data_IF_707015291863
#
_entry.id   IF_707015291863
#
_cell.length_a   1.000
_cell.length_b   1.000
_cell.length_c   1.000
_cell.angle_alpha   90.00
_cell.angle_beta   90.00
_cell.angle_gamma   90.00
#
_symmetry.space_group_name_H-M   'P 1'
#
loop_
_entity.id
_entity.type
_entity.pdbx_description
1 polymer ?
#
# COMPACT_ATOMS: atom_id res chain seq x y z
N UNK A 1 6.81 -13.96 -50.85
CA UNK A 1 6.81 -13.28 -49.83
C UNK A 1 8.29 -12.34 -49.40
N UNK A 2 8.34 -11.40 -49.40
CA UNK A 2 9.09 -10.38 -49.34
C UNK A 2 9.32 -10.41 -47.69
N UNK A 3 11.39 -10.68 -47.33
CA UNK A 3 11.71 -10.61 -46.05
C UNK A 3 11.17 -9.28 -45.13
N UNK A 4 10.78 -8.23 -45.64
CA UNK A 4 10.31 -6.91 -45.38
C UNK A 4 8.34 -7.07 -45.26
N UNK A 5 7.82 -7.81 -45.38
CA UNK A 5 6.27 -8.37 -45.38
C UNK A 5 6.20 -9.32 -44.11
N UNK A 6 7.36 -10.73 -43.92
CA UNK A 6 7.28 -11.58 -43.29
C UNK A 6 7.67 -10.55 -41.86
N UNK A 7 8.48 -9.91 -41.59
CA UNK A 7 9.28 -9.12 -40.53
C UNK A 7 7.63 -8.07 -40.01
N UNK A 8 7.16 -7.29 -40.99
CA UNK A 8 5.67 -6.92 -40.24
C UNK A 8 4.59 -7.22 -40.01
N UNK A 9 4.53 -9.12 -40.47
CA UNK A 9 3.87 -9.51 -40.13
C UNK A 9 3.89 -10.14 -38.55
N UNK A 10 4.93 -10.78 -38.35
CA UNK A 10 5.79 -11.15 -37.32
C UNK A 10 5.49 -10.27 -35.87
N UNK A 11 5.73 -9.08 -36.78
CA UNK A 11 5.83 -7.98 -35.22
C UNK A 11 4.26 -7.50 -35.05
N UNK A 12 3.29 -7.64 -35.97
CA UNK A 12 2.27 -7.50 -36.10
C UNK A 12 1.62 -8.76 -35.07
N UNK A 13 1.40 -9.70 -35.29
CA UNK A 13 1.62 -10.95 -34.05
C UNK A 13 2.15 -10.57 -33.01
N UNK A 14 3.16 -10.53 -32.85
CA UNK A 14 3.58 -10.11 -31.69
C UNK A 14 2.96 -9.00 -30.92
N UNK A 15 2.90 -8.08 -31.28
CA UNK A 15 2.02 -7.30 -30.55
C UNK A 15 0.55 -7.54 -30.40
N UNK A 16 -0.07 -8.16 -31.41
CA UNK A 16 -1.76 -8.70 -30.75
C UNK A 16 -1.71 -9.41 -29.73
N UNK A 17 -0.55 -10.41 -30.16
CA UNK A 17 -0.61 -11.90 -28.35
C UNK A 17 -0.30 -10.78 -27.49
N UNK A 18 0.41 -10.05 -27.33
CA UNK A 18 0.82 -8.59 -26.21
C UNK A 18 0.08 -8.38 -25.95
N UNK A 19 -1.42 -7.56 -26.85
CA UNK A 19 -2.12 -7.05 -26.38
C UNK A 19 -3.43 -7.38 -25.83
N UNK A 20 -3.40 -9.52 -26.41
CA UNK A 20 -4.50 -9.81 -26.08
C UNK A 20 -4.08 -10.46 -24.38
N UNK A 21 -3.31 -9.75 -23.77
CA UNK A 21 -3.04 -10.35 -22.52
C UNK A 21 -3.20 -10.63 -21.71
N UNK A 22 -3.95 -9.34 -20.92
CA UNK A 22 -4.93 -8.55 -19.96
C UNK A 22 -5.86 -9.80 -20.34
N UNK A 23 -6.55 -9.67 -21.08
CA UNK A 23 -7.54 -10.81 -21.18
C UNK A 23 -7.42 -11.95 -21.09
N UNK A 24 -6.35 -12.64 -21.67
CA UNK A 24 -6.14 -13.95 -21.66
C UNK A 24 -5.50 -14.25 -19.97
N UNK A 25 -4.78 -13.35 -19.15
CA UNK A 25 -4.67 -13.92 -17.59
C UNK A 25 -5.69 -13.89 -16.71
N UNK A 26 -6.99 -13.27 -17.31
CA UNK A 26 -8.20 -14.39 -16.35
C UNK A 26 -8.93 -15.80 -16.66
N UNK A 27 -7.98 -15.79 -17.56
CA UNK A 27 -8.10 -18.12 -18.03
C UNK A 27 -6.82 -18.78 -17.54
N UNK A 28 -5.57 -17.85 -16.76
CA UNK A 28 -4.48 -18.32 -16.37
C UNK A 28 -4.58 -18.78 -15.21
N UNK A 29 -3.51 -19.62 -14.41
CA UNK A 29 -3.58 -20.19 -13.19
C UNK A 29 -3.92 -19.27 -12.11
N UNK A 30 -4.61 -19.36 -10.95
CA UNK A 30 -5.27 -18.48 -10.03
C UNK A 30 -4.35 -17.73 -9.30
N UNK A 31 -3.03 -17.85 -8.96
CA UNK A 31 -2.07 -17.28 -8.84
C UNK A 31 -1.76 -16.08 -9.82
N UNK A 32 -1.72 -16.00 -10.90
CA UNK A 32 -1.14 -14.74 -12.13
C UNK A 32 -2.27 -14.13 -11.86
N UNK A 33 -3.79 -14.57 -11.77
CA UNK A 33 -4.97 -14.07 -11.83
C UNK A 33 -5.39 -13.11 -10.57
N UNK A 34 -5.33 -13.51 -9.79
CA UNK A 34 -5.51 -13.08 -8.38
C UNK A 34 -4.09 -12.07 -8.24
N UNK A 35 -2.81 -12.04 -8.79
CA UNK A 35 -2.03 -11.26 -8.64
C UNK A 35 -1.96 -9.78 -9.48
N UNK A 36 -2.30 -10.15 -10.57
CA UNK A 36 -2.53 -9.25 -11.93
C UNK A 36 -3.68 -8.11 -11.17
N UNK A 37 -4.80 -9.01 -11.06
CA UNK A 37 -5.78 -8.24 -10.35
C UNK A 37 -5.66 -7.18 -9.38
N UNK A 38 -5.03 -7.97 -7.81
CA UNK A 38 -4.61 -7.06 -6.82
C UNK A 38 -3.32 -5.84 -7.59
N UNK A 39 -2.64 -5.92 -8.78
CA UNK A 39 -1.92 -5.06 -9.06
C UNK A 39 -2.37 -3.77 -9.47
N UNK A 40 -3.63 -4.12 -10.42
CA UNK A 40 -4.40 -3.37 -10.98
C UNK A 40 -4.87 -1.87 -9.97
N UNK A 41 -5.71 -2.98 -9.03
CA UNK A 41 -6.42 -2.41 -8.04
C UNK A 41 -5.56 -1.02 -7.31
N UNK A 42 -4.06 -1.65 -6.48
CA UNK A 42 -3.58 -1.13 -6.52
C UNK A 42 -3.00 0.36 -6.81
N UNK A 43 -2.68 0.48 -8.21
CA UNK A 43 -1.90 1.20 -9.45
C UNK A 43 -3.94 2.12 -9.49
N UNK A 44 -4.86 1.36 -9.66
CA UNK A 44 -6.39 2.25 -9.58
C UNK A 44 -6.35 3.15 -8.23
N UNK A 45 -5.91 2.65 -7.31
CA UNK A 45 -6.24 3.29 -6.03
C UNK A 45 -5.62 4.34 -5.61
N UNK A 46 -3.96 4.05 -5.71
CA UNK A 46 -2.96 4.92 -5.94
C UNK A 46 -3.44 6.42 -6.57
N UNK A 47 -3.28 5.82 -8.08
CA UNK A 47 -3.09 7.20 -9.18
C UNK A 47 -4.35 7.72 -8.47
N UNK A 48 -5.71 7.84 -7.68
CA UNK A 48 -6.64 8.14 -7.69
C UNK A 48 -6.70 9.39 -6.42
N UNK A 49 -5.88 8.48 -5.42
CA UNK A 49 -5.30 9.26 -3.99
C UNK A 49 -4.29 10.45 -4.54
N UNK A 50 -3.81 10.30 -5.73
CA UNK A 50 -2.41 10.66 -5.86
C UNK A 50 -3.13 12.28 -6.94
N UNK A 51 -4.32 11.93 -7.92
CA UNK A 51 -5.44 12.73 -8.80
C UNK A 51 -5.64 13.90 -7.22
N UNK A 52 -5.95 13.66 -6.24
CA UNK A 52 -6.86 14.16 -5.59
C UNK A 52 -6.09 14.90 -4.37
N UNK A 53 -4.46 15.19 -4.99
CA UNK A 53 -3.77 15.04 -3.97
C UNK A 53 -2.87 16.69 -4.29
N UNK A 54 -2.81 17.70 -3.64
CA UNK A 54 -2.13 18.73 -3.85
C UNK A 54 -0.72 18.62 -4.13
N UNK A 55 0.00 18.02 -3.39
CA UNK A 55 1.54 18.05 -2.84
C UNK A 55 1.38 16.45 -2.39
N UNK A 56 2.89 15.79 -2.34
CA UNK A 56 3.38 15.13 -2.16
C UNK A 56 2.91 14.55 -0.46
N UNK A 57 3.03 15.40 0.67
CA UNK A 57 2.55 15.74 2.02
C UNK A 57 0.89 14.87 1.72
N UNK A 58 0.10 15.94 0.84
CA UNK A 58 -1.41 15.73 0.41
C UNK A 58 -1.26 14.14 0.13
N UNK A 59 -0.60 13.56 -0.94
CA UNK A 59 -0.69 12.09 -1.32
C UNK A 59 -0.87 11.00 0.07
N UNK A 60 0.90 11.80 1.04
CA UNK A 60 0.71 10.69 2.32
C UNK A 60 -0.61 10.90 2.76
N UNK A 61 -1.29 11.75 3.32
CA UNK A 61 -2.16 11.96 4.74
C UNK A 61 -3.37 11.38 3.40
N UNK A 62 -4.14 11.59 2.63
CA UNK A 62 -4.63 10.65 1.79
C UNK A 62 -5.03 9.66 1.97
N UNK A 63 -3.80 8.91 1.14
CA UNK A 63 -3.21 6.99 1.64
C UNK A 63 -3.47 6.75 3.12
N UNK A 64 -2.85 7.38 3.65
CA UNK A 64 -3.23 7.30 5.54
C UNK A 64 -4.20 7.22 5.84
N UNK A 65 -5.39 8.25 5.66
CA UNK A 65 -6.69 8.17 5.41
C UNK A 65 -7.60 6.86 5.02
N UNK A 66 -7.79 6.85 3.81
CA UNK A 66 -7.66 5.65 3.09
C UNK A 66 -7.76 4.33 3.58
N UNK A 67 -6.26 4.09 3.76
CA UNK A 67 -6.16 2.79 4.70
C UNK A 67 -6.45 2.14 5.94
N UNK A 68 -6.83 3.76 6.88
CA UNK A 68 -7.50 3.61 8.15
C UNK A 68 -9.04 3.40 8.20
N UNK A 69 -9.69 4.01 7.36
CA UNK A 69 -10.56 4.09 7.25
C UNK A 69 -11.38 2.74 6.80
N UNK A 70 -10.27 2.09 5.59
CA UNK A 70 -10.86 1.02 4.91
C UNK A 70 -10.02 -0.59 5.31
N UNK A 71 -9.24 -0.24 6.72
CA UNK A 71 -8.93 -1.46 7.38
C UNK A 71 -8.86 -1.34 8.93
N UNK A 72 -9.55 -2.23 9.79
CA UNK A 72 -9.69 -1.66 10.92
C UNK A 72 -8.99 -2.37 11.96
N UNK A 73 -8.81 -2.05 12.81
CA UNK A 73 -7.68 -3.20 13.82
C UNK A 73 -8.64 -3.67 15.34
N UNK A 74 -9.72 -3.96 14.45
CA UNK A 74 -10.48 -4.48 15.85
C UNK A 74 -9.74 -6.16 16.63
N UNK A 75 -10.15 -5.92 17.79
CA UNK A 75 -9.14 -7.50 18.49
C UNK A 75 -10.28 -8.60 18.10
N UNK A 76 -9.43 -9.63 17.53
CA UNK A 76 -10.37 -10.70 17.59
C UNK A 76 -9.80 -11.89 16.45
N UNK A 77 -9.94 -11.35 15.04
CA UNK A 77 -9.55 -12.26 13.78
C UNK A 77 -8.01 -12.80 14.13
N UNK A 78 -7.63 -14.11 13.77
CA UNK A 78 -6.03 -14.21 13.60
C UNK A 78 -5.19 -13.62 12.62
N UNK A 79 -4.08 -13.16 12.89
CA UNK A 79 -3.35 -12.70 11.97
C UNK A 79 -3.28 -13.26 10.55
N UNK A 80 -3.57 -12.94 9.76
CA UNK A 80 -3.89 -14.00 8.60
C UNK A 80 -2.71 -13.35 7.51
N UNK A 81 -1.05 -13.95 6.74
CA UNK A 81 -0.31 -13.17 6.73
C UNK A 81 -0.07 -13.60 4.72
N UNK A 82 -0.82 -13.70 3.85
CA UNK A 82 -0.63 -14.23 2.24
C UNK A 82 -0.82 -12.61 1.56
N UNK A 83 -1.51 -12.00 1.87
CA UNK A 83 -1.03 -10.59 1.42
C UNK A 83 -1.92 -9.53 1.95
N UNK A 84 -1.57 -7.84 1.58
CA UNK A 84 -2.00 -7.02 1.97
C UNK A 84 -3.69 -6.70 1.26
N UNK A 85 -3.81 -7.49 0.06
CA UNK A 85 -4.77 -7.37 -0.94
C UNK A 85 -6.23 -7.64 0.16
N UNK A 86 -5.81 -9.07 0.63
CA UNK A 86 -6.97 -9.20 1.73
C UNK A 86 -7.10 -8.62 2.98
N UNK A 87 -6.21 -7.60 3.16
CA UNK A 87 -6.87 -6.83 4.27
C UNK A 87 -7.51 -5.46 4.23
N UNK A 88 -7.35 -5.17 2.87
CA UNK A 88 -8.72 -4.32 1.64
C UNK A 88 -9.84 -4.97 1.85
N UNK A 89 -10.03 -5.87 1.06
CA UNK A 89 -10.70 -6.50 1.20
C UNK A 89 -11.89 -7.14 2.43
N UNK A 90 -11.29 -7.60 3.35
CA UNK A 90 -12.01 -7.76 4.10
C UNK A 90 -12.08 -6.86 5.58
N UNK A 91 -11.44 -5.68 5.32
CA UNK A 91 -11.61 -4.33 5.96
C UNK A 91 -10.77 -4.74 7.58
N UNK A 92 -10.01 -5.49 7.19
CA UNK A 92 -9.35 -6.34 8.52
C UNK A 92 -7.68 -6.16 8.54
N UNK A 93 -6.69 -5.13 9.46
CA UNK A 93 -5.40 -5.73 10.05
C UNK A 93 -4.90 -4.75 10.81
N UNK A 94 -3.79 -5.80 11.66
CA UNK A 94 -2.86 -5.33 12.60
C UNK A 94 -2.07 -4.13 12.36
N UNK A 95 -1.62 -3.49 12.98
CA UNK A 95 -0.58 -2.36 12.59
C UNK A 95 0.67 -2.93 11.38
N UNK A 96 1.17 -3.67 11.57
CA UNK A 96 2.01 -4.43 10.77
C UNK A 96 1.78 -4.74 9.06
N UNK A 97 0.89 -5.05 9.09
CA UNK A 97 -0.65 -4.98 7.61
C UNK A 97 -1.23 -3.95 7.64
N UNK A 98 -1.48 -2.91 8.18
CA UNK A 98 -1.86 -1.88 7.75
C UNK A 98 -0.58 -0.70 7.25
N UNK A 99 0.24 -0.80 8.03
CA UNK A 99 1.94 -0.29 7.52
C UNK A 99 2.65 -1.04 6.26
N UNK A 100 2.23 -1.95 5.85
CA UNK A 100 2.24 -2.63 4.22
C UNK A 100 1.51 -2.25 3.64
N UNK A 101 0.31 -2.09 3.57
CA UNK A 101 -0.74 -1.50 3.24
C UNK A 101 -0.78 0.03 2.59
N UNK A 102 -0.18 0.90 3.62
CA UNK A 102 0.11 2.06 3.39
C UNK A 102 1.24 2.20 2.22
N UNK A 103 2.65 1.21 2.83
CA UNK A 103 3.67 1.11 1.93
C UNK A 103 3.51 0.93 0.40
N UNK A 104 2.58 -0.44 -0.24
CA UNK A 104 2.35 -0.83 -1.23
C UNK A 104 1.41 -0.07 -2.53
N UNK A 105 0.87 0.96 -1.66
CA UNK A 105 -0.03 2.18 -2.13
C UNK A 105 1.28 3.25 -3.11
N UNK A 106 2.04 3.77 -1.62
CA UNK A 106 3.01 4.76 -1.98
C UNK A 106 4.12 4.05 -3.41
N UNK A 107 4.74 2.91 -3.06
CA UNK A 107 5.26 2.09 -4.18
C UNK A 107 4.50 1.95 -5.28
N UNK A 108 3.54 2.10 -5.84
CA UNK A 108 2.97 2.87 -6.92
C UNK A 108 3.53 4.28 -7.72
N UNK A 109 3.53 5.17 -6.65
CA UNK A 109 4.00 6.43 -7.26
C UNK A 109 5.76 6.50 -6.93
N UNK A 110 6.45 4.92 -6.89
CA UNK A 110 7.62 5.67 -6.68
C UNK A 110 8.17 6.32 -5.04
N UNK A 111 7.45 5.87 -4.38
CA UNK A 111 7.85 6.62 -3.22
C UNK A 111 8.58 5.58 -2.35
N UNK A 112 10.15 5.55 -1.92
CA UNK A 112 9.69 4.21 -1.06
C UNK A 112 9.21 3.94 0.61
N UNK A 113 8.95 3.16 0.56
CA UNK A 113 8.53 2.96 2.14
C UNK A 113 8.92 1.54 2.90
N UNK A 114 9.16 1.75 3.89
CA UNK A 114 9.65 0.16 4.91
C UNK A 114 8.63 0.46 6.26
N UNK A 115 8.30 -1.17 6.19
CA UNK A 115 8.02 -0.96 7.96
C UNK A 115 9.17 -1.32 8.72
N UNK A 116 8.93 -0.41 9.71
CA UNK A 116 9.69 -0.13 10.93
C UNK A 116 9.11 -0.99 12.54
N UNK A 117 9.33 -2.13 12.67
CA UNK A 117 8.58 -2.68 13.92
C UNK A 117 9.25 -2.15 15.31
N UNK A 118 8.91 -1.36 16.31
CA UNK A 118 9.13 -0.55 17.36
C UNK A 118 8.97 -1.36 18.54
N UNK A 119 9.74 -1.52 19.25
CA UNK A 119 9.49 -2.36 21.07
C UNK A 119 9.32 -1.32 22.05
N UNK A 120 8.30 -1.40 23.11
CA UNK A 120 7.87 -0.28 23.87
C UNK A 120 7.80 -1.40 25.19
N UNK A 121 7.66 -0.45 26.62
CA UNK A 121 7.38 -1.11 27.87
C UNK A 121 6.44 -1.15 28.24
N UNK A 122 5.62 -1.63 28.31
CA UNK A 122 3.83 -0.96 29.19
C UNK A 122 4.20 -1.37 30.88
N UNK A 123 3.80 0.05 31.56
CA UNK A 123 4.01 0.16 32.96
C UNK A 123 3.35 -0.24 33.46
N UNK A 124 3.58 -1.58 34.88
CA UNK A 124 3.22 -2.39 35.51
C UNK A 124 3.45 -3.61 34.74
N UNK A 125 3.38 -3.79 33.30
CA UNK A 125 3.45 -4.88 32.63
C UNK A 125 4.75 -5.63 32.65
N UNK A 126 4.80 -6.94 32.96
CA UNK A 126 6.50 -7.66 32.51
C UNK A 126 6.38 -8.06 31.00
N UNK A 127 7.03 -7.04 30.28
CA UNK A 127 7.24 -8.15 28.49
C UNK A 127 7.27 -6.28 28.18
N UNK A 128 8.05 -7.25 26.40
CA UNK A 128 7.92 -6.07 25.46
C UNK A 128 6.93 -5.82 24.52
N UNK A 129 5.88 -4.84 24.38
CA UNK A 129 4.83 -4.61 23.39
C UNK A 129 5.24 -4.03 21.92
N UNK A 130 4.79 -4.66 20.84
CA UNK A 130 5.67 -4.71 19.63
C UNK A 130 4.44 -3.24 19.09
N UNK A 131 4.86 -2.22 18.55
CA UNK A 131 4.12 -1.42 17.68
C UNK A 131 5.09 -1.39 16.03
N UNK A 132 4.28 -1.36 14.88
CA UNK A 132 4.57 -0.87 13.60
C UNK A 132 4.31 0.11 13.30
N UNK A 133 5.21 1.00 12.46
CA UNK A 133 5.06 2.44 11.74
C UNK A 133 5.94 2.11 10.21
N UNK A 134 5.02 3.11 9.92
CA UNK A 134 5.89 3.51 8.20
C UNK A 134 7.82 4.53 8.19
N UNK A 135 8.35 3.94 7.81
CA UNK A 135 9.63 5.19 7.52
C UNK A 135 9.18 5.43 5.88
N UNK A 136 9.10 6.14 5.77
CA UNK A 136 8.98 7.42 3.94
C UNK A 136 9.85 7.65 3.63
N UNK A 137 11.09 7.91 2.57
CA UNK A 137 11.72 8.48 2.23
C UNK A 137 11.63 9.78 1.33
N UNK A 138 11.68 10.27 2.39
CA UNK A 138 11.40 11.96 1.13
C UNK A 138 12.45 12.75 1.68
N UNK A 139 12.92 13.78 1.17
CA UNK A 139 13.66 15.06 1.19
C UNK A 139 15.17 14.30 1.69
N UNK A 140 15.67 13.37 0.79
CA UNK A 140 16.91 12.41 0.98
C UNK A 140 16.89 12.06 2.90
N UNK A 141 15.45 11.89 3.64
CA UNK A 141 15.71 11.55 4.93
C UNK A 141 14.28 10.17 4.59
N UNK A 142 14.39 9.60 6.10
CA UNK A 142 13.38 8.64 6.80
C UNK A 142 12.85 9.02 7.29
N UNK A 143 11.25 9.69 7.09
CA UNK A 143 10.30 10.27 7.50
C UNK A 143 9.43 9.09 7.82
N UNK A 144 8.98 9.51 9.60
CA UNK A 144 8.01 8.49 10.41
C UNK A 144 7.09 8.75 10.55
N UNK A 145 5.95 7.55 9.94
CA UNK A 145 4.24 7.69 9.90
C UNK A 145 3.78 6.65 10.98
N UNK A 146 2.97 6.92 11.99
CA UNK A 146 2.08 5.98 12.53
C UNK A 146 1.13 5.62 11.76
N UNK A 147 1.00 4.81 10.86
CA UNK A 147 -0.12 4.30 10.05
C UNK A 147 -1.41 4.07 10.62
N UNK A 148 -1.64 2.87 11.66
CA UNK A 148 -2.39 2.68 12.40
C UNK A 148 -3.52 3.81 13.28
N UNK A 149 -2.40 5.11 13.70
CA UNK A 149 -3.51 5.76 14.29
C UNK A 149 -3.64 7.05 13.62
N UNK A 150 -3.28 6.81 12.49
CA UNK A 150 -3.56 7.87 11.61
C UNK A 150 -2.82 9.24 11.81
N UNK A 151 -1.78 9.11 12.25
CA UNK A 151 -0.43 10.25 12.44
C UNK A 151 0.60 10.55 11.74
N UNK A 152 0.67 11.41 11.43
CA UNK A 152 2.06 11.85 10.43
C UNK A 152 2.28 13.26 11.64
N UNK A 153 3.69 12.59 11.83
CA UNK A 153 4.88 13.35 12.55
C UNK A 153 4.99 14.79 12.08
N UNK A 154 5.23 15.66 13.05
CA UNK A 154 5.83 16.95 13.30
C UNK A 154 6.72 17.58 13.72
N UNK A 155 8.25 18.01 12.97
CA UNK A 155 9.33 18.60 14.05
C UNK A 155 8.76 19.99 14.34
N UNK A 156 9.93 20.70 15.10
CA UNK A 156 9.77 22.22 15.45
C UNK A 156 9.88 23.03 13.68
N UNK A 157 10.47 22.37 12.91
CA UNK A 157 10.53 23.42 12.12
C UNK A 157 9.32 23.21 11.16
N UNK A 158 8.40 22.59 11.19
CA UNK A 158 7.00 22.12 10.54
C UNK A 158 7.38 21.23 9.42
N UNK A 159 8.26 20.75 9.46
CA UNK A 159 8.73 19.56 8.56
C UNK A 159 8.19 17.97 9.49
N UNK A 160 8.04 17.50 8.26
CA UNK A 160 7.81 16.03 8.26
C UNK A 160 8.85 15.24 9.66
N UNK A 161 8.72 14.14 10.78
CA UNK A 161 9.94 14.25 11.79
C UNK A 161 10.42 12.68 11.27
N UNK A 162 11.77 12.56 11.73
CA UNK A 162 12.51 11.54 11.52
C UNK A 162 11.97 10.60 12.64
N UNK A 163 12.59 9.60 12.93
CA UNK A 163 12.90 8.76 14.67
C UNK A 163 13.83 9.12 15.30
N UNK A 164 14.80 10.10 14.64
CA UNK A 164 15.77 10.32 15.73
C UNK A 164 15.38 11.82 16.09
N UNK A 165 15.01 12.47 15.09
CA UNK A 165 14.02 13.81 16.08
C UNK A 165 13.23 13.37 16.88
N UNK A 166 11.74 12.40 17.03
CA UNK A 166 11.36 12.07 17.85
C UNK A 166 11.80 11.70 19.31
N UNK A 167 13.14 10.93 18.71
CA UNK A 167 13.96 10.24 19.93
C UNK A 167 14.80 10.81 20.87
N UNK A 168 15.49 12.06 20.31
CA UNK A 168 15.74 13.15 20.72
C UNK A 168 15.34 14.23 21.57
N UNK A 169 13.70 14.38 20.87
CA UNK A 169 12.66 15.66 21.40
C UNK A 169 11.68 15.05 21.25
N UNK A 170 10.94 14.23 22.52
CA UNK A 170 9.94 13.97 23.21
C UNK A 170 8.65 14.56 22.83
N UNK A 171 9.05 15.73 23.17
CA UNK A 171 7.53 16.66 22.54
C UNK A 171 7.04 16.86 21.55
N UNK A 172 7.72 16.60 20.55
CA UNK A 172 7.01 16.14 19.09
C UNK A 172 5.53 14.92 19.21
N UNK A 173 5.27 14.72 20.27
CA UNK A 173 4.59 13.62 20.57
C UNK A 173 3.17 14.02 21.46
N UNK A 174 3.64 14.85 21.60
CA UNK A 174 2.56 15.69 22.51
C UNK A 174 1.32 16.20 22.50
N UNK A 175 1.09 16.57 20.53
CA UNK A 175 -0.06 17.15 20.25
C UNK A 175 -0.66 15.93 19.88
N UNK A 176 -0.32 15.12 19.96
CA UNK A 176 -1.32 13.55 19.84
C UNK A 176 -1.53 13.09 20.79
N UNK A 177 -1.29 12.98 22.13
CA UNK A 177 -1.42 12.60 23.78
C UNK A 177 -3.20 12.44 23.95
N UNK A 178 -3.95 13.54 23.37
CA UNK A 178 -5.02 12.89 23.48
C UNK A 178 -5.71 12.12 22.17
N UNK A 179 -5.43 11.83 21.43
CA UNK A 179 -5.46 11.23 20.73
C UNK A 179 -5.02 9.49 20.82
N UNK A 180 -4.39 8.90 21.41
CA UNK A 180 -3.64 7.84 21.32
C UNK A 180 -4.01 7.37 22.72
N UNK A 181 -4.94 6.39 23.03
CA UNK A 181 -5.29 5.28 23.84
C UNK A 181 -3.68 4.88 24.27
N UNK A 182 -3.31 5.11 25.74
CA UNK A 182 -2.72 4.58 26.66
C UNK A 182 -1.14 5.23 25.91
N UNK A 183 -1.08 6.79 25.86
CA UNK A 183 -0.21 7.40 25.89
C UNK A 183 1.15 7.20 26.04
N UNK A 184 1.45 6.72 27.41
CA UNK A 184 2.51 6.55 27.91
C UNK A 184 3.44 5.45 27.26
N UNK A 185 2.65 4.17 27.05
CA UNK A 185 2.81 2.88 26.26
C UNK A 185 3.63 3.44 24.96
N UNK A 186 2.54 4.21 24.55
CA UNK A 186 2.84 4.70 22.92
C UNK A 186 4.09 5.63 23.12
N UNK A 187 4.63 6.43 23.94
CA UNK A 187 6.11 7.19 23.99
C UNK A 187 7.00 6.50 24.44
N UNK A 188 6.80 4.91 24.97
CA UNK A 188 7.65 4.54 25.11
C UNK A 188 8.04 3.28 23.69
N UNK A 189 7.40 3.22 22.66
CA UNK A 189 7.80 2.50 21.57
C UNK A 189 9.08 3.42 21.03
N UNK A 190 9.28 4.60 21.32
CA UNK A 190 10.21 5.46 20.72
C UNK A 190 11.83 5.58 21.29
N UNK A 191 11.85 4.77 22.11
CA UNK A 191 12.78 4.58 23.42
C UNK A 191 14.14 3.80 22.88
N UNK A 192 15.15 3.96 22.50
CA UNK A 192 16.36 3.89 22.10
C UNK A 192 16.87 2.72 22.91
N UNK A 193 16.54 2.32 24.22
CA UNK A 193 16.73 0.94 24.67
C UNK A 193 16.42 -0.28 23.62
N UNK A 194 15.48 0.26 22.99
CA UNK A 194 15.14 -0.77 21.68
C UNK A 194 15.30 -0.44 20.25
N UNK A 195 16.22 -0.48 19.42
CA UNK A 195 16.83 -0.61 18.06
C UNK A 195 15.38 -0.49 17.30
N UNK A 196 14.93 -0.38 16.41
CA UNK A 196 13.91 -0.78 15.66
C UNK A 196 14.46 -1.38 15.05
N UNK A 197 13.37 -2.43 14.43
CA UNK A 197 13.57 -3.14 13.24
C UNK A 197 13.46 -3.03 12.38
N UNK A 198 14.20 -2.66 11.03
CA UNK A 198 13.69 -1.99 9.68
C UNK A 198 13.36 -3.49 8.42
N UNK A 199 13.08 -3.19 7.62
CA UNK A 199 12.53 -4.18 6.89
C UNK A 199 12.94 -3.31 5.37
N UNK A 200 13.09 -3.97 4.59
CA UNK A 200 13.35 -3.38 2.99
C UNK A 200 12.68 -2.39 2.40
N UNK A 201 12.99 -1.20 2.06
CA UNK A 201 11.76 -0.60 1.16
C UNK A 201 11.00 -1.31 0.44
N UNK A 202 9.80 -1.02 0.13
CA UNK A 202 8.71 -1.29 -1.30
C UNK A 202 9.27 -0.48 -2.52
N UNK A 203 9.57 -0.88 -2.89
CA UNK A 203 9.69 0.06 -4.54
C UNK A 203 9.34 -0.41 -5.32
N UNK A 204 8.37 0.04 -6.47
CA UNK A 204 7.78 -0.39 -7.61
C UNK A 204 9.23 -1.27 -8.59
N UNK A 205 10.42 -1.09 -8.24
CA UNK A 205 11.38 -1.80 -8.97
C UNK A 205 12.06 -3.40 -8.27
N UNK A 206 11.65 -3.63 -7.51
CA UNK A 206 12.40 -4.91 -6.72
C UNK A 206 12.23 -6.46 -7.23
N UNK A 207 10.98 -6.72 -8.13
CA UNK A 207 10.63 -7.59 -8.81
C UNK A 207 10.37 -7.78 -10.24
N UNK A 208 11.63 -7.89 -11.40
CA UNK A 208 11.68 -7.79 -12.31
C UNK A 208 10.16 -8.76 -13.65
N UNK A 209 10.25 -9.97 -12.82
CA UNK A 209 9.55 -10.77 -13.02
C UNK A 209 7.73 -10.33 -13.44
N UNK A 210 7.70 -9.98 -12.00
CA UNK A 210 5.89 -9.30 -11.36
C UNK A 210 5.72 -8.22 -12.22
N UNK A 211 6.76 -7.53 -12.37
CA UNK A 211 6.63 -6.07 -13.68
C UNK A 211 6.26 -6.38 -15.14
N UNK A 212 6.92 -7.43 -15.78
CA UNK A 212 7.15 -8.31 -17.34
C UNK A 212 5.55 -8.95 -17.18
N UNK A 213 4.72 -9.71 -16.12
CA UNK A 213 3.69 -9.81 -15.67
C UNK A 213 2.33 -8.97 -15.73
N UNK A 214 2.71 -7.95 -15.17
CA UNK A 214 1.86 -6.97 -15.00
C UNK A 214 1.71 -5.68 -16.12
N UNK A 215 3.07 -5.78 -17.24
CA UNK A 215 3.32 -4.72 -17.97
C UNK A 215 1.77 -4.97 -18.75
N UNK A 216 1.55 -5.70 -19.47
CA UNK A 216 0.16 -5.82 -20.83
C UNK A 216 -0.36 -5.17 -19.57
N UNK A 217 -1.21 -5.04 -18.70
CA UNK A 217 -2.54 -4.71 -18.16
C UNK A 217 -2.31 -3.69 -17.85
N UNK A 218 -1.24 -2.67 -17.17
CA UNK A 218 -0.47 -1.89 -17.26
C UNK A 218 -0.76 -0.33 -18.04
N UNK A 219 -0.22 -0.97 -19.37
CA UNK A 219 -0.42 -0.46 -20.23
C UNK A 219 -1.81 -0.14 -21.06
N UNK A 220 -2.35 -1.53 -20.73
CA UNK A 220 -4.12 -1.08 -20.94
C UNK A 220 -4.69 0.29 -19.68
N UNK A 221 -4.06 -0.01 -18.76
CA UNK A 221 -4.42 0.92 -17.50
C UNK A 221 -4.14 2.41 -18.29
N UNK A 222 -3.01 2.60 -18.43
CA UNK A 222 -2.45 4.22 -18.82
C UNK A 222 -2.94 4.13 -20.57
N UNK A 223 -3.82 3.74 -21.04
CA UNK A 223 -4.33 4.07 -22.23
C UNK A 223 -5.99 4.57 -21.70
N UNK A 224 -6.48 3.61 -20.78
CA UNK A 224 -8.19 4.05 -20.61
C UNK A 224 -8.27 4.20 -19.32
N UNK A 225 -7.65 4.44 -18.35
CA UNK A 225 -7.63 4.42 -16.85
C UNK A 225 -8.61 3.69 -16.49
N UNK A 226 -9.20 4.84 -15.23
CA UNK A 226 -10.49 4.11 -14.17
C UNK A 226 -11.64 3.17 -15.27
N UNK A 227 -11.86 3.11 -16.39
CA UNK A 227 -12.83 3.03 -17.03
C UNK A 227 -12.57 0.94 -17.88
N UNK A 228 -10.95 0.86 -18.12
CA UNK A 228 -10.56 -0.28 -17.86
C UNK A 228 -10.35 -0.96 -16.57
N UNK A 229 -10.30 -0.53 -15.51
CA UNK A 229 -10.12 -0.95 -14.50
C UNK A 229 -11.44 -1.21 -13.91
N UNK A 230 -12.69 -0.90 -13.90
CA UNK A 230 -13.67 -1.60 -13.21
C UNK A 230 -13.93 -2.70 -14.53
N UNK A 231 -13.67 -2.16 -15.64
CA UNK A 231 -14.34 -3.34 -16.93
C UNK A 231 -13.30 -4.74 -16.18
N UNK A 232 -12.16 -4.32 -15.97
CA UNK A 232 -11.00 -5.72 -15.49
C UNK A 232 -11.77 -5.99 -14.90
N UNK A 233 -12.11 -5.11 -13.43
CA UNK A 233 -12.42 -5.85 -12.11
C UNK A 233 -13.97 -6.64 -12.37
N UNK A 234 -14.87 -6.21 -13.27
CA UNK A 234 -16.09 -6.59 -13.25
C UNK A 234 -15.88 -8.11 -14.54
N UNK A 235 -14.91 -8.16 -15.16
CA UNK A 235 -14.74 -10.16 -15.66
C UNK A 235 -13.73 -10.80 -14.39
N UNK A 236 -12.94 -9.90 -13.82
CA UNK A 236 -12.22 -11.08 -12.87
C UNK A 236 -13.25 -11.82 -11.42
N UNK A 237 -14.65 -10.73 -11.04
CA UNK A 237 -15.27 -11.12 -10.28
C UNK A 237 -16.83 -12.18 -10.92
N UNK A 238 -16.73 -12.06 -12.18
CA UNK A 238 -17.60 -13.12 -12.93
C UNK A 238 -17.91 -13.99 -12.34
N UNK A 239 -18.92 -14.39 -12.11
CA UNK A 239 -19.05 -15.63 -11.67
C UNK A 239 -18.18 -16.33 -9.90
N UNK A 240 -18.06 -15.18 -9.43
CA UNK A 240 -18.02 -14.97 -7.64
C UNK A 240 -18.69 -14.48 -6.47
N UNK A 241 -19.34 -15.04 -5.43
CA UNK A 241 -20.13 -15.05 -4.70
C UNK A 241 -20.72 -13.16 -4.62
N UNK A 242 -21.90 -12.79 -4.27
CA UNK A 242 -22.21 -11.86 -4.47
C UNK A 242 -21.58 -10.51 -3.31
N UNK A 243 -21.34 -11.40 -1.95
CA UNK A 243 -20.51 -10.66 -1.08
C UNK A 243 -19.15 -10.38 -1.58
N UNK A 244 -18.67 -11.20 -2.14
CA UNK A 244 -17.62 -10.64 -2.51
C UNK A 244 -17.10 -10.06 -3.81
N UNK A 245 -18.31 -9.82 -4.28
CA UNK A 245 -18.72 -8.65 -5.22
C UNK A 245 -18.39 -7.45 -4.57
N UNK A 246 -19.73 -7.17 -3.44
CA UNK A 246 -20.01 -6.17 -2.61
C UNK A 246 -18.35 -5.35 -2.10
N UNK A 247 -17.53 -6.44 -1.68
CA UNK A 247 -16.31 -5.91 -0.86
C UNK A 247 -15.69 -5.11 -1.68
N UNK A 248 -15.37 -5.83 -2.71
CA UNK A 248 -14.94 -5.47 -4.04
C UNK A 248 -14.88 -4.10 -4.76
N UNK A 249 -16.35 -3.86 -4.91
CA UNK A 249 -16.59 -2.95 -5.27
C UNK A 249 -16.15 -1.76 -4.77
N UNK A 250 -16.74 -2.13 -3.00
CA UNK A 250 -16.88 -1.14 -2.27
C UNK A 250 -15.66 0.14 -2.15
N UNK A 251 -14.16 -0.76 -2.42
CA UNK A 251 -12.78 -0.82 -2.12
C UNK A 251 -12.65 0.44 -3.14
N UNK A 252 -13.28 -0.09 -4.20
CA UNK A 252 -12.99 0.57 -5.60
C UNK A 252 -13.47 2.08 -5.55
N UNK A 253 -15.18 1.76 -5.00
CA UNK A 253 -16.09 3.11 -4.87
C UNK A 253 -15.76 4.38 -4.31
N UNK A 254 -15.03 4.02 -3.05
CA UNK A 254 -14.36 5.00 -1.88
C UNK A 254 -13.43 5.61 -2.61
N UNK A 255 -12.36 5.31 -3.12
CA UNK A 255 -11.45 5.21 -4.01
C UNK A 255 -11.57 6.30 -5.06
N UNK A 256 -13.24 6.23 -5.79
CA UNK A 256 -13.21 6.77 -7.20
C UNK A 256 -14.56 7.55 -6.87
N UNK A 257 -15.30 8.18 -5.90
CA UNK A 257 -16.16 9.29 -5.46
C UNK A 257 -15.37 10.48 -3.99
#
# INVERSE_FOLDING_TARGET
MNKKTALIMLIAGILIAYLSLPFLYLSFPDKIKKYVYRELMYVTISDRLFEKSKSVPDFLQNTLNYVTLNIDSAHGPPAMDDNVWRCFVRGFGYCDQQVWAFSTLLAKRDIPSRLVMLKGVKPGRHGLDGHSVAEVYLDNDWRIISVQRNIIFYNKKGGLATFDEIYKDRTILDPISGKVPDFDLYKSFFDKTYEPERWEPLTSKQDIVRQAVFSPVYIYYKAFGKRFSKFYQDLYLRGRGADERRRHRYLIREALE
#
